data_IF_682791251397
#
_entry.id   IF_682791251397
#
_cell.length_a   1.000
_cell.length_b   1.000
_cell.length_c   1.000
_cell.angle_alpha   90.00
_cell.angle_beta   90.00
_cell.angle_gamma   90.00
#
_symmetry.space_group_name_H-M   'P 1'
#
loop_
_entity.id
_entity.type
_entity.pdbx_description
1 polymer ?
#
# COMPACT_ATOMS: atom_id res chain seq x y z
N UNK A 1 -52.54 32.01 38.46
CA UNK A 1 -52.57 30.17 38.69
C UNK A 1 -51.70 29.58 38.69
N UNK A 2 -51.26 28.97 39.91
CA UNK A 2 -50.10 28.25 40.07
C UNK A 2 -49.84 26.93 39.47
N UNK A 3 -48.34 26.56 39.27
CA UNK A 3 -47.86 25.54 38.65
C UNK A 3 -47.93 24.36 39.08
N UNK A 4 -47.38 23.12 38.52
CA UNK A 4 -46.70 22.02 39.18
C UNK A 4 -45.73 21.62 38.13
N UNK A 5 -44.69 20.36 39.07
CA UNK A 5 -43.92 19.91 38.78
C UNK A 5 -43.92 18.53 37.95
N UNK A 6 -43.31 17.71 37.53
CA UNK A 6 -42.92 16.47 37.62
C UNK A 6 -43.68 15.40 38.62
N UNK A 7 -43.68 14.35 37.49
CA UNK A 7 -44.24 12.76 38.81
C UNK A 7 -43.38 11.40 38.13
N UNK A 8 -42.75 10.72 39.08
CA UNK A 8 -42.12 9.59 38.65
C UNK A 8 -43.18 8.26 38.21
N UNK A 9 -42.79 7.30 37.19
CA UNK A 9 -43.66 6.32 37.33
C UNK A 9 -42.51 5.16 37.46
N UNK A 10 -42.20 4.13 38.15
CA UNK A 10 -41.47 3.39 38.72
C UNK A 10 -42.42 2.21 38.01
N UNK A 11 -42.14 1.54 37.21
CA UNK A 11 -42.13 0.10 36.99
C UNK A 11 -41.45 -1.29 37.31
N UNK A 12 -41.68 -1.94 38.19
CA UNK A 12 -40.97 -2.91 38.48
C UNK A 12 -40.63 -3.73 37.20
N UNK A 13 -40.12 -4.64 36.79
CA UNK A 13 -40.19 -6.28 35.93
C UNK A 13 -39.19 -6.71 36.48
N UNK A 14 -39.84 -8.32 37.64
CA UNK A 14 -39.27 -8.98 38.27
C UNK A 14 -37.70 -10.01 36.89
N UNK A 15 -37.22 -10.58 37.40
CA UNK A 15 -35.87 -11.06 36.79
C UNK A 15 -36.05 -11.87 36.02
N UNK A 16 -35.98 -12.27 34.79
CA UNK A 16 -35.74 -13.96 34.31
C UNK A 16 -33.95 -13.61 33.96
N UNK A 17 -33.09 -14.19 34.40
CA UNK A 17 -31.72 -14.28 34.29
C UNK A 17 -31.39 -15.15 32.46
N UNK A 18 -31.40 -13.87 31.47
CA UNK A 18 -30.69 -14.13 30.35
C UNK A 18 -29.49 -13.86 30.39
N UNK A 19 -28.28 -14.68 30.64
CA UNK A 19 -26.66 -14.48 30.61
C UNK A 19 -26.83 -14.52 29.18
N UNK A 20 -26.92 -12.85 28.60
CA UNK A 20 -26.63 -12.67 26.95
C UNK A 20 -24.64 -12.74 26.91
N UNK A 21 -24.72 -13.94 26.57
CA UNK A 21 -22.86 -13.65 25.79
C UNK A 21 -22.92 -12.63 24.90
N UNK A 22 -21.81 -11.52 25.78
CA UNK A 22 -21.61 -10.11 24.75
C UNK A 22 -21.51 -10.17 23.95
N UNK A 23 -21.99 -10.58 22.99
CA UNK A 23 -21.38 -10.23 21.51
C UNK A 23 -21.90 -8.69 21.05
N UNK A 24 -20.42 -7.77 21.74
CA UNK A 24 -20.83 -6.32 21.36
C UNK A 24 -20.92 -6.14 19.74
N UNK A 25 -21.65 -5.81 19.45
CA UNK A 25 -21.96 -6.03 17.79
C UNK A 25 -21.60 -4.72 17.21
N UNK A 26 -19.81 -5.06 16.70
CA UNK A 26 -18.88 -4.20 16.54
C UNK A 26 -19.57 -3.02 14.63
N UNK A 27 -20.43 -2.20 15.57
CA UNK A 27 -20.83 -1.78 14.13
C UNK A 27 -19.74 -0.18 14.53
N UNK A 28 -19.14 -0.61 12.67
CA UNK A 28 -17.78 0.45 12.52
C UNK A 28 -19.11 0.73 11.14
N UNK A 29 -19.41 2.09 11.50
CA UNK A 29 -19.84 2.82 10.96
C UNK A 29 -18.98 3.56 9.89
N UNK A 30 -19.52 3.40 8.59
CA UNK A 30 -18.54 4.01 7.66
C UNK A 30 -18.32 5.44 7.37
N UNK A 31 -19.17 6.25 8.13
CA UNK A 31 -19.25 7.67 8.20
C UNK A 31 -17.61 8.47 8.52
N UNK A 32 -16.80 7.79 9.28
CA UNK A 32 -15.95 8.05 9.98
C UNK A 32 -15.67 9.67 10.67
N UNK A 33 -16.99 9.59 11.25
CA UNK A 33 -16.36 10.84 12.13
C UNK A 33 -16.98 10.70 13.58
N UNK A 34 -15.99 10.59 14.38
CA UNK A 34 -15.97 10.85 15.79
C UNK A 34 -16.61 11.92 16.02
N UNK A 35 -18.13 12.20 16.49
CA UNK A 35 -18.65 13.43 17.22
C UNK A 35 -18.52 12.96 18.90
N UNK A 36 -17.98 11.98 19.45
CA UNK A 36 -18.45 11.59 20.65
C UNK A 36 -17.41 10.93 21.60
N UNK A 37 -16.38 10.54 21.35
CA UNK A 37 -15.26 10.50 21.71
C UNK A 37 -14.69 9.03 23.04
N UNK A 38 -15.63 8.25 22.17
CA UNK A 38 -16.08 6.79 22.87
C UNK A 38 -14.66 5.74 22.12
N UNK A 39 -13.67 5.73 22.78
CA UNK A 39 -12.92 4.29 22.54
C UNK A 39 -13.79 2.67 22.15
N UNK A 40 -13.99 2.67 20.71
CA UNK A 40 -13.93 1.80 20.01
C UNK A 40 -13.01 0.95 20.52
N UNK A 41 -13.21 -0.30 20.66
CA UNK A 41 -12.29 -1.12 20.89
C UNK A 41 -11.38 -1.68 19.70
N UNK A 42 -10.28 -1.91 19.41
CA UNK A 42 -10.18 -2.41 18.41
C UNK A 42 -10.27 -4.33 18.65
N UNK A 43 -10.64 -4.91 17.88
CA UNK A 43 -10.88 -5.82 17.82
C UNK A 43 -9.73 -7.05 18.34
N UNK A 44 -9.85 -7.66 19.71
CA UNK A 44 -8.80 -8.59 19.72
C UNK A 44 -8.70 -10.08 19.85
N UNK A 45 -9.60 -11.00 19.12
CA UNK A 45 -9.32 -11.80 18.54
C UNK A 45 -9.13 -12.15 16.98
N UNK A 46 -9.34 -13.38 17.04
CA UNK A 46 -8.89 -13.57 15.16
C UNK A 46 -10.18 -13.53 14.39
N UNK A 47 -11.13 -13.96 15.49
CA UNK A 47 -12.66 -14.18 15.02
C UNK A 47 -13.33 -12.55 14.62
N UNK A 48 -12.93 -11.61 15.23
CA UNK A 48 -13.40 -10.29 15.67
C UNK A 48 -12.97 -9.84 14.63
N UNK A 49 -11.47 -9.87 14.15
CA UNK A 49 -10.72 -9.24 12.62
C UNK A 49 -11.39 -9.53 11.84
N UNK A 50 -11.67 -10.93 11.50
CA UNK A 50 -12.43 -11.91 10.41
C UNK A 50 -13.85 -10.79 10.12
N UNK A 51 -14.66 -10.58 11.04
CA UNK A 51 -15.86 -10.26 11.48
C UNK A 51 -15.82 -9.02 10.79
N UNK A 52 -14.92 -8.05 11.42
CA UNK A 52 -14.74 -6.35 11.17
C UNK A 52 -14.24 -6.53 9.02
N UNK A 53 -13.20 -7.37 8.92
CA UNK A 53 -12.81 -6.96 7.97
C UNK A 53 -13.63 -7.95 6.38
N UNK A 54 -14.63 -8.63 6.81
CA UNK A 54 -16.08 -9.61 5.49
C UNK A 54 -16.54 -8.37 5.79
N UNK A 55 -17.07 -7.36 6.81
CA UNK A 55 -17.79 -6.17 6.79
C UNK A 55 -17.68 -5.55 5.78
N UNK A 56 -16.00 -4.74 5.86
CA UNK A 56 -15.61 -3.74 5.03
C UNK A 56 -15.12 -4.27 4.40
N UNK A 57 -14.99 -5.48 3.40
CA UNK A 57 -15.24 -5.72 2.01
C UNK A 57 -16.29 -6.15 1.51
N UNK A 58 -17.52 -6.03 2.17
CA UNK A 58 -18.64 -5.91 1.72
C UNK A 58 -19.35 -4.53 1.35
N UNK A 59 -19.10 -3.39 2.33
CA UNK A 59 -19.26 -2.17 2.33
C UNK A 59 -18.64 -1.57 1.47
N UNK A 60 -16.93 -1.76 1.12
CA UNK A 60 -16.18 -1.20 0.18
C UNK A 60 -16.58 -2.02 -1.61
N UNK A 61 -17.18 -2.73 -1.36
CA UNK A 61 -17.94 -3.51 -2.15
C UNK A 61 -16.33 -4.36 -3.27
N UNK A 62 -15.29 -4.67 -1.80
CA UNK A 62 -13.98 -5.07 -2.61
C UNK A 62 -14.00 -6.43 -3.50
N UNK A 63 -14.77 -7.02 -3.59
CA UNK A 63 -15.33 -8.48 -4.08
C UNK A 63 -16.17 -8.01 -5.84
N UNK A 64 -16.12 -6.91 -6.02
CA UNK A 64 -16.25 -6.73 -7.16
C UNK A 64 -15.51 -6.54 -8.33
N UNK A 65 -14.20 -6.27 -7.75
CA UNK A 65 -13.19 -6.41 -8.56
C UNK A 65 -12.54 -7.47 -8.59
N UNK A 66 -12.21 -7.92 -7.26
CA UNK A 66 -11.21 -8.69 -6.47
C UNK A 66 -12.06 -10.03 -6.03
N UNK A 67 -11.54 -11.60 -6.13
CA UNK A 67 -11.90 -12.11 -6.18
C UNK A 67 -11.99 -12.62 -4.17
N UNK A 68 -12.88 -12.89 -3.44
CA UNK A 68 -13.10 -13.06 -1.96
C UNK A 68 -13.79 -14.43 -2.06
N UNK A 69 -13.73 -15.20 -0.90
CA UNK A 69 -14.36 -16.18 -0.42
C UNK A 69 -15.64 -15.43 0.43
N UNK A 70 -16.01 -14.06 0.68
CA UNK A 70 -17.01 -13.21 1.08
C UNK A 70 -17.81 -13.09 -0.05
N UNK A 71 -19.19 -13.41 0.21
CA UNK A 71 -20.35 -12.65 -0.94
C UNK A 71 -20.64 -11.53 -1.01
N UNK A 72 -20.83 -10.74 -1.80
CA UNK A 72 -21.56 -9.29 -1.49
C UNK A 72 -23.46 -9.86 -1.81
N UNK A 73 -24.30 -9.37 -1.10
CA UNK A 73 -25.67 -9.52 -1.89
C UNK A 73 -25.73 -8.44 -2.34
N UNK A 74 -25.08 -7.45 -2.98
CA UNK A 74 -25.69 -6.37 -3.69
C UNK A 74 -25.87 -6.82 -5.20
N UNK A 75 -27.16 -6.60 -5.73
CA UNK A 75 -27.76 -6.22 -6.79
C UNK A 75 -26.47 -5.62 -7.54
N UNK A 76 -26.07 -5.39 -8.83
CA UNK A 76 -25.52 -4.84 -9.61
C UNK A 76 -25.58 -3.43 -9.73
N UNK A 77 -24.99 -2.29 -9.04
CA UNK A 77 -25.21 -1.03 -8.91
C UNK A 77 -24.02 -0.89 -10.23
N UNK A 78 -25.43 -0.40 -11.70
CA UNK A 78 -24.97 -0.33 -13.07
C UNK A 78 -23.99 0.93 -12.77
N UNK A 79 -22.90 1.06 -12.90
CA UNK A 79 -21.93 2.26 -13.54
C UNK A 79 -21.51 2.18 -14.95
N UNK A 80 -21.69 3.42 -15.43
CA UNK A 80 -21.86 4.05 -16.70
C UNK A 80 -20.92 3.12 -17.67
N UNK A 81 -19.51 2.78 -17.59
CA UNK A 81 -18.97 1.80 -17.41
C UNK A 81 -18.56 0.25 -17.49
N UNK A 82 -20.23 0.02 -17.49
CA UNK A 82 -20.08 -1.78 -17.72
C UNK A 82 -18.94 -2.59 -18.81
N UNK A 83 -18.79 -1.87 -19.50
CA UNK A 83 -17.66 -2.78 -20.60
C UNK A 83 -16.39 -2.81 -19.78
N UNK A 84 -15.79 -2.34 -18.89
CA UNK A 84 -14.77 -2.46 -18.55
C UNK A 84 -14.68 -3.46 -17.77
N UNK A 85 -15.57 -4.12 -16.98
CA UNK A 85 -15.56 -5.08 -16.32
C UNK A 85 -16.02 -6.16 -17.42
N UNK A 86 -16.98 -6.47 -18.36
CA UNK A 86 -17.52 -7.15 -19.66
C UNK A 86 -16.82 -7.38 -20.17
N UNK A 87 -15.42 -6.95 -20.78
CA UNK A 87 -14.89 -7.46 -22.25
C UNK A 87 -14.37 -8.55 -21.51
N UNK A 88 -14.15 -9.57 -20.43
CA UNK A 88 -13.43 -10.27 -19.72
C UNK A 88 -14.92 -10.99 -19.72
N UNK A 89 -15.88 -11.24 -20.15
CA UNK A 89 -17.27 -11.76 -19.73
C UNK A 89 -16.97 -13.39 -19.02
N UNK A 90 -16.01 -13.97 -18.77
CA UNK A 90 -15.42 -14.91 -17.74
C UNK A 90 -14.92 -14.72 -16.32
N UNK A 91 -14.35 -14.17 -16.09
CA UNK A 91 -13.02 -14.18 -14.91
C UNK A 91 -12.74 -12.83 -14.79
N UNK A 92 -13.39 -12.48 -13.37
CA UNK A 92 -12.87 -11.62 -12.80
C UNK A 92 -11.08 -11.05 -12.30
N UNK A 93 -10.77 -12.60 -12.01
CA UNK A 93 -9.59 -12.85 -12.08
C UNK A 93 -8.42 -12.15 -13.38
N UNK A 94 -8.97 -11.33 -13.85
CA UNK A 94 -8.02 -10.73 -15.10
C UNK A 94 -8.22 -9.18 -14.59
N UNK A 95 -9.25 -8.86 -14.17
CA UNK A 95 -9.32 -7.53 -13.59
C UNK A 95 -8.73 -7.27 -12.14
N UNK A 96 -8.46 -7.91 -11.40
CA UNK A 96 -7.87 -8.13 -9.66
C UNK A 96 -7.54 -9.19 -9.64
N UNK A 97 -6.43 -9.30 -8.60
CA UNK A 97 -6.11 -10.60 -8.04
C UNK A 97 -6.59 -10.82 -7.17
N UNK A 98 -7.21 -12.39 -6.52
CA UNK A 98 -7.31 -12.95 -5.66
C UNK A 98 -7.10 -12.11 -4.44
N UNK A 99 -7.68 -12.60 -3.56
CA UNK A 99 -6.97 -11.51 -1.96
C UNK A 99 -6.84 -12.46 -0.66
N UNK A 100 -7.42 -14.19 -0.90
CA UNK A 100 -7.44 -15.16 -0.17
C UNK A 100 -6.26 -14.95 0.46
N UNK A 101 -5.19 -15.33 -0.39
CA UNK A 101 -3.52 -15.31 -0.20
C UNK A 101 -2.79 -14.75 -0.11
N UNK A 102 -3.02 -13.31 -0.37
CA UNK A 102 -2.19 -11.94 -0.72
C UNK A 102 -0.97 -11.59 0.61
N UNK A 103 -1.19 -12.25 1.69
CA UNK A 103 -0.73 -11.91 2.80
C UNK A 103 0.72 -13.10 2.65
N UNK A 104 0.46 -13.92 1.39
CA UNK A 104 1.30 -14.94 1.49
C UNK A 104 2.26 -14.88 0.70
N UNK A 105 2.13 -13.46 -0.03
CA UNK A 105 2.89 -12.65 -1.70
C UNK A 105 3.17 -11.31 -0.89
N UNK A 106 2.75 -11.00 -0.64
CA UNK A 106 2.92 -9.23 0.34
C UNK A 106 3.31 -9.00 1.39
N UNK A 107 4.06 -8.87 1.90
CA UNK A 107 4.44 -7.89 3.29
C UNK A 107 3.09 -7.22 4.01
N UNK A 108 3.18 -7.08 5.02
CA UNK A 108 1.62 -6.91 5.70
C UNK A 108 1.89 -5.30 5.29
N UNK A 109 3.20 -4.89 5.93
CA UNK A 109 3.49 -3.63 5.62
C UNK A 109 3.21 -2.68 3.60
N UNK A 110 3.57 -3.95 2.99
CA UNK A 110 2.89 -3.72 1.45
C UNK A 110 1.46 -3.35 1.82
N UNK A 111 0.39 -4.21 1.66
CA UNK A 111 -0.96 -4.40 2.06
C UNK A 111 -1.39 -3.23 2.75
N UNK A 112 -1.06 -2.92 4.09
CA UNK A 112 -1.35 -1.54 4.44
C UNK A 112 -1.28 -0.37 3.45
N UNK A 113 0.09 -0.34 2.97
CA UNK A 113 0.40 0.75 2.21
C UNK A 113 -0.23 1.34 1.22
N UNK A 114 -0.71 -0.41 0.32
CA UNK A 114 -0.88 -0.15 -0.92
C UNK A 114 -3.19 -0.07 -0.66
N UNK A 115 -3.32 -0.14 0.31
CA UNK A 115 -4.89 0.11 0.67
C UNK A 115 -5.11 1.69 0.43
N UNK A 116 -3.87 2.34 1.54
CA UNK A 116 -3.87 3.56 1.52
C UNK A 116 -3.54 4.46 0.62
N UNK A 117 -2.76 3.87 -0.12
CA UNK A 117 -1.88 4.74 -1.44
C UNK A 117 -2.03 3.74 -2.76
N UNK A 118 -2.75 3.53 -3.54
CA UNK A 118 -3.27 2.15 -4.74
C UNK A 118 -1.81 3.24 -5.51
N UNK A 119 -1.45 2.31 -6.01
CA UNK A 119 -0.81 3.00 -7.43
C UNK A 119 -0.87 1.62 -8.39
N UNK A 120 -0.38 2.17 -9.82
CA UNK A 120 -0.64 1.51 -11.09
C UNK A 120 0.87 0.07 -10.75
N UNK A 121 0.23 -0.87 -10.53
CA UNK A 121 1.10 -1.84 -10.77
C UNK A 121 1.99 -2.76 -11.99
N UNK A 122 0.68 -2.72 -12.58
CA UNK A 122 0.53 -3.09 -14.68
C UNK A 122 0.62 -1.95 -15.07
N UNK A 123 1.88 -1.19 -15.57
CA UNK A 123 1.93 0.38 -16.19
C UNK A 123 1.61 -0.37 -17.62
N UNK A 124 1.63 -0.94 -18.18
CA UNK A 124 0.42 -1.34 -19.51
C UNK A 124 -0.74 -1.27 -19.60
N UNK A 125 -1.03 -1.18 -17.98
CA UNK A 125 -3.18 -1.31 -17.92
C UNK A 125 -3.05 0.25 -17.60
N UNK A 126 -4.65 0.27 -18.06
CA UNK A 126 -5.29 1.39 -17.12
C UNK A 126 -6.20 1.31 -15.87
N UNK A 127 -5.97 -0.09 -15.47
CA UNK A 127 -6.75 -0.50 -14.46
C UNK A 127 -5.80 -0.17 -12.89
N UNK A 128 -6.31 0.64 -12.05
CA UNK A 128 -5.68 0.45 -11.05
C UNK A 128 -6.81 0.52 -9.59
N UNK A 129 -6.30 0.22 -8.82
CA UNK A 129 -7.31 -0.07 -7.44
C UNK A 129 -7.50 1.46 -6.91
N UNK A 130 -8.82 1.53 -7.01
CA UNK A 130 -9.04 2.87 -6.68
C UNK A 130 -8.59 3.42 -5.10
N UNK A 131 -8.27 4.87 -5.07
CA UNK A 131 -8.50 5.26 -3.46
C UNK A 131 -9.63 5.02 -2.84
N UNK A 132 -10.14 4.02 -1.93
CA UNK A 132 -11.05 4.20 -1.00
C UNK A 132 -11.19 5.37 -0.27
N UNK A 133 -10.18 5.99 0.57
CA UNK A 133 -11.11 6.86 1.47
C UNK A 133 -10.99 6.47 2.89
N UNK A 134 -10.40 5.11 2.92
CA UNK A 134 -10.21 4.20 4.51
C UNK A 134 -9.47 5.25 5.09
N UNK A 135 -9.96 4.97 6.15
CA UNK A 135 -9.13 5.65 7.35
C UNK A 135 -8.07 4.68 7.89
N UNK A 136 -7.79 4.61 9.32
CA UNK A 136 -6.94 4.28 9.43
C UNK A 136 -7.07 2.60 10.29
N UNK A 137 -8.14 2.68 11.11
CA UNK A 137 -9.07 1.81 11.41
C UNK A 137 -8.97 0.58 10.51
N UNK A 138 -10.06 1.46 9.52
CA UNK A 138 -9.78 0.60 8.21
C UNK A 138 -9.16 -0.34 7.95
N UNK A 139 -7.88 0.40 7.28
CA UNK A 139 -6.57 -0.09 6.91
C UNK A 139 -6.14 -1.32 7.67
N UNK A 140 -6.07 -0.87 8.82
CA UNK A 140 -5.94 -2.20 10.15
C UNK A 140 -6.60 -3.22 10.15
N UNK A 141 -7.86 -2.71 10.01
CA UNK A 141 -8.58 -4.36 9.75
C UNK A 141 -8.97 -5.13 8.69
N UNK A 142 -9.04 -4.28 7.32
CA UNK A 142 -8.75 -5.21 5.98
C UNK A 142 -7.62 -5.79 5.98
N UNK A 143 -6.32 -5.15 6.61
CA UNK A 143 -5.01 -5.97 6.56
C UNK A 143 -5.06 -7.26 7.65
N UNK A 144 -5.23 -6.75 8.95
CA UNK A 144 -5.73 -8.17 9.94
C UNK A 144 -6.34 -9.18 9.07
N UNK A 145 -7.31 -8.90 8.88
CA UNK A 145 -8.62 -9.55 7.61
C UNK A 145 -7.50 -10.69 6.79
N UNK A 146 -6.60 -9.84 5.78
CA UNK A 146 -6.17 -10.44 4.49
C UNK A 146 -4.92 -10.71 5.41
N UNK A 147 -4.39 -10.95 6.67
CA UNK A 147 -2.83 -11.99 6.89
C UNK A 147 -3.74 -13.06 7.50
N UNK A 148 -4.98 -12.87 8.27
CA UNK A 148 -5.48 -14.06 9.13
C UNK A 148 -6.49 -15.16 7.89
N UNK A 149 -6.76 -14.32 6.52
CA UNK A 149 -7.62 -15.12 5.68
C UNK A 149 -6.52 -15.62 4.77
N UNK A 150 -5.11 -15.60 4.66
CA UNK A 150 -3.89 -16.52 4.05
C UNK A 150 -3.73 -17.37 4.25
N UNK A 151 -4.04 -18.42 5.50
CA UNK A 151 -4.04 -19.30 6.02
C UNK A 151 -2.95 -20.23 5.76
N UNK A 152 -1.73 -19.45 6.50
CA UNK A 152 -0.16 -20.10 6.46
C UNK A 152 -0.05 -20.68 5.87
N UNK A 153 0.33 -21.37 4.53
CA UNK A 153 1.33 -21.67 4.39
C UNK A 153 2.82 -21.99 4.16
N UNK A 154 2.96 -22.92 5.10
CA UNK A 154 4.24 -22.57 5.56
C UNK A 154 5.29 -22.51 4.60
N UNK A 155 5.74 -21.38 4.02
CA UNK A 155 6.76 -21.20 3.04
C UNK A 155 7.81 -21.85 3.02
N UNK A 156 8.80 -22.49 2.28
CA UNK A 156 10.09 -22.89 2.77
C UNK A 156 10.88 -21.89 3.16
N UNK A 157 12.17 -21.87 4.03
CA UNK A 157 13.43 -21.05 4.61
C UNK A 157 13.74 -20.69 3.44
N UNK A 158 13.98 -19.72 3.07
CA UNK A 158 14.06 -18.96 1.67
C UNK A 158 14.36 -17.09 1.87
N UNK A 159 15.08 -16.73 2.32
CA UNK A 159 15.50 -15.20 2.16
C UNK A 159 16.63 -14.05 1.69
N UNK A 160 16.88 -14.24 0.54
CA UNK A 160 17.46 -13.75 -0.15
C UNK A 160 16.53 -11.99 -0.22
N UNK A 161 16.83 -11.07 0.32
CA UNK A 161 16.78 -9.70 -0.01
C UNK A 161 18.20 -8.87 -0.93
N UNK A 162 17.14 -7.48 -1.63
CA UNK A 162 17.87 -7.34 -2.32
C UNK A 162 19.85 -6.97 -1.88
N UNK A 163 20.69 -7.28 -2.50
CA UNK A 163 22.02 -7.13 -2.16
C UNK A 163 22.18 -5.50 -2.41
N UNK A 164 23.30 -5.27 -1.93
CA UNK A 164 23.76 -3.66 -2.38
C UNK A 164 24.66 -4.07 -3.01
N UNK A 165 25.34 -4.77 -3.50
CA UNK A 165 26.65 -5.26 -4.33
C UNK A 165 26.44 -6.94 -4.52
N UNK A 166 25.48 -6.98 -5.51
CA UNK A 166 25.37 -8.47 -5.95
C UNK A 166 26.46 -9.14 -6.96
N UNK A 167 26.89 -10.27 -7.10
CA UNK A 167 28.02 -11.03 -7.37
C UNK A 167 27.87 -11.01 -9.01
N UNK A 168 28.77 -10.27 -9.47
CA UNK A 168 28.53 -10.51 -10.95
C UNK A 168 28.45 -11.55 -11.88
N UNK A 169 29.21 -12.73 -11.45
CA UNK A 169 29.35 -14.34 -11.78
C UNK A 169 27.37 -14.88 -11.81
N UNK A 170 27.24 -14.50 -10.33
CA UNK A 170 25.38 -14.81 -10.28
C UNK A 170 24.47 -13.96 -11.06
N UNK A 171 24.87 -12.45 -11.29
CA UNK A 171 23.95 -11.87 -12.00
C UNK A 171 24.18 -12.27 -13.49
N UNK A 172 25.38 -13.15 -14.03
CA UNK A 172 25.83 -13.87 -15.49
C UNK A 172 24.11 -15.14 -15.57
N UNK A 173 25.20 -15.85 -14.47
CA UNK A 173 24.37 -17.06 -14.64
C UNK A 173 22.53 -17.06 -14.07
N UNK A 174 21.86 -15.95 -13.47
CA UNK A 174 20.86 -15.51 -13.48
C UNK A 174 20.10 -15.16 -14.91
N UNK A 175 20.85 -14.48 -15.31
CA UNK A 175 20.53 -13.72 -16.34
C UNK A 175 20.81 -15.41 -17.81
N UNK A 176 21.72 -15.72 -17.91
CA UNK A 176 21.35 -17.34 -18.99
C UNK A 176 20.54 -18.47 -18.61
N UNK A 177 19.50 -17.89 -17.26
CA UNK A 177 18.36 -18.81 -16.94
C UNK A 177 17.05 -18.07 -17.27
N UNK A 178 17.30 -16.76 -17.18
CA UNK A 178 15.96 -15.57 -17.90
C UNK A 178 15.66 -15.89 -19.45
N UNK A 179 17.42 -15.99 -19.79
CA UNK A 179 17.38 -16.36 -21.06
C UNK A 179 16.99 -17.42 -21.74
N UNK A 180 17.30 -19.18 -21.00
CA UNK A 180 16.98 -20.29 -21.21
C UNK A 180 15.19 -20.64 -21.43
N UNK A 181 14.78 -19.66 -20.16
CA UNK A 181 13.26 -19.92 -19.56
C UNK A 181 12.32 -18.84 -20.44
N UNK A 182 13.11 -17.93 -21.65
CA UNK A 182 12.63 -17.12 -22.38
C UNK A 182 11.69 -15.70 -21.40
N UNK A 183 12.28 -15.32 -19.96
CA UNK A 183 10.95 -14.91 -19.92
C UNK A 183 10.72 -13.36 -20.10
N UNK A 184 11.47 -12.56 -21.09
CA UNK A 184 11.51 -11.60 -21.63
C UNK A 184 10.72 -11.43 -22.64
N UNK A 185 9.84 -13.01 -23.50
CA UNK A 185 8.67 -12.90 -23.96
C UNK A 185 7.56 -11.88 -23.22
N UNK A 186 7.30 -12.08 -22.35
CA UNK A 186 6.30 -11.68 -21.26
C UNK A 186 6.65 -10.21 -20.59
N UNK A 187 7.77 -10.83 -19.47
CA UNK A 187 7.74 -10.30 -18.20
C UNK A 187 8.64 -8.57 -19.05
N UNK A 188 9.06 -7.75 -18.56
CA UNK A 188 10.07 -6.79 -18.46
C UNK A 188 10.85 -6.81 -16.98
N UNK A 189 12.04 -6.49 -17.19
CA UNK A 189 12.54 -6.49 -15.99
C UNK A 189 13.74 -4.85 -16.21
N UNK A 190 13.45 -3.53 -15.54
CA UNK A 190 14.04 -3.01 -15.67
C UNK A 190 13.30 -2.27 -16.98
N UNK A 191 14.99 -1.71 -18.17
CA UNK A 191 14.88 -1.22 -19.17
C UNK A 191 14.95 -2.23 -20.40
N UNK A 192 14.68 -3.63 -19.71
CA UNK A 192 14.66 -4.16 -20.88
C UNK A 192 13.38 -4.50 -21.30
N UNK A 193 13.23 -4.04 -22.93
CA UNK A 193 12.00 -3.75 -23.46
C UNK A 193 12.00 -5.47 -24.44
N UNK A 194 10.28 -5.77 -23.80
CA UNK A 194 9.86 -7.25 -24.24
C UNK A 194 9.95 -6.64 -25.97
N UNK A 195 9.84 -8.11 -26.40
CA UNK A 195 9.84 -8.19 -27.97
C UNK A 195 8.68 -8.73 -28.14
N UNK A 196 7.79 -8.50 -28.83
CA UNK A 196 6.62 -8.20 -29.14
C UNK A 196 6.42 -9.50 -30.05
N UNK A 197 5.76 -10.81 -29.48
CA UNK A 197 5.58 -11.92 -29.96
C UNK A 197 4.54 -11.69 -31.17
N UNK A 198 4.16 -12.13 -32.57
CA UNK A 198 3.73 -12.07 -33.50
C UNK A 198 2.60 -13.10 -33.65
N UNK A 199 1.26 -12.84 -34.33
CA UNK A 199 0.43 -13.42 -34.80
C UNK A 199 0.70 -13.99 -35.83
N UNK A 200 0.13 -15.89 -36.23
CA UNK A 200 0.51 -15.89 -38.24
C UNK A 200 0.23 -15.11 -39.19
N UNK A 201 -1.22 -14.04 -39.13
CA UNK A 201 -1.17 -12.89 -39.53
C UNK A 201 -0.79 -11.68 -39.79
N UNK A 202 1.24 -11.71 -38.97
CA UNK A 202 2.19 -10.60 -39.12
C UNK A 202 1.36 -9.42 -37.91
N UNK A 203 0.43 -9.59 -36.98
CA UNK A 203 0.08 -8.65 -35.74
C UNK A 203 0.93 -8.68 -34.71
N UNK A 204 1.15 -7.92 -33.81
CA UNK A 204 1.92 -8.09 -33.12
C UNK A 204 0.76 -8.60 -32.05
N UNK A 205 1.52 -9.80 -30.83
CA UNK A 205 0.58 -10.18 -30.39
C UNK A 205 0.58 -9.99 -28.96
N UNK A 206 0.61 -9.18 -28.50
CA UNK A 206 0.77 -7.71 -27.41
C UNK A 206 -0.46 -8.48 -26.15
N UNK A 207 -1.58 -9.76 -26.24
CA UNK A 207 -1.56 -10.11 -24.81
C UNK A 207 -1.17 -10.41 -23.90
N UNK A 208 -0.26 -11.37 -23.99
CA UNK A 208 1.11 -11.50 -22.74
C UNK A 208 1.58 -10.34 -22.45
N UNK A 209 1.98 -9.04 -22.93
CA UNK A 209 2.53 -8.33 -22.32
C UNK A 209 1.95 -7.54 -21.60
N UNK A 210 0.28 -7.51 -21.81
CA UNK A 210 -0.64 -6.09 -21.22
C UNK A 210 -0.91 -6.96 -19.90
N UNK A 211 -0.65 -8.09 -19.79
CA UNK A 211 -0.67 -8.90 -18.50
C UNK A 211 0.03 -9.21 -17.59
N UNK A 212 1.60 -9.34 -17.54
CA UNK A 212 2.37 -9.84 -17.30
C UNK A 212 2.95 -8.19 -16.89
N UNK A 213 3.39 -8.05 -15.38
CA UNK A 213 3.88 -7.09 -14.78
C UNK A 213 5.53 -7.15 -14.91
N UNK A 214 5.82 -5.79 -15.15
CA UNK A 214 7.14 -5.35 -14.78
C UNK A 214 7.56 -6.06 -13.26
N UNK A 215 8.79 -6.30 -13.60
CA UNK A 215 9.69 -7.45 -12.58
C UNK A 215 10.88 -6.63 -11.75
N UNK A 216 11.11 -5.38 -12.07
CA UNK A 216 12.11 -4.48 -11.57
C UNK A 216 11.54 -4.02 -10.48
N UNK A 217 10.61 -3.90 -9.86
CA UNK A 217 10.43 -3.65 -8.31
C UNK A 217 9.90 -4.38 -7.91
N UNK A 218 10.46 -6.03 -8.15
CA UNK A 218 9.77 -7.07 -7.16
C UNK A 218 9.93 -7.05 -6.70
N UNK A 219 11.67 -6.60 -5.54
CA UNK A 219 12.27 -6.34 -4.42
C UNK A 219 11.44 -5.51 -3.76
N UNK A 220 10.49 -5.17 -3.78
CA UNK A 220 9.97 -4.14 -2.81
C UNK A 220 8.42 -4.33 -2.47
N UNK A 221 8.31 -5.32 -3.20
CA UNK A 221 6.29 -6.01 -3.40
C UNK A 221 6.32 -7.25 -2.56
N UNK A 222 7.09 -8.30 -2.95
CA UNK A 222 6.92 -9.79 -3.33
C UNK A 222 8.01 -10.54 -2.33
N UNK A 223 7.12 -11.10 -1.60
CA UNK A 223 8.04 -12.46 -0.34
C UNK A 223 8.83 -13.14 -1.56
N UNK A 224 10.67 -13.16 -1.30
CA UNK A 224 11.81 -14.29 -2.07
C UNK A 224 10.80 -15.50 -1.83
N UNK A 225 10.27 -16.22 -1.02
CA UNK A 225 10.04 -17.21 -0.90
C UNK A 225 9.05 -17.85 -1.50
N UNK A 226 7.74 -16.79 -2.14
CA UNK A 226 7.10 -17.15 -2.80
C UNK A 226 7.35 -16.73 -4.15
N UNK A 227 8.35 -15.90 -4.72
CA UNK A 227 8.39 -15.68 -5.34
C UNK A 227 9.22 -16.74 -6.17
N UNK A 228 10.33 -17.48 -5.80
CA UNK A 228 10.86 -18.60 -6.35
C UNK A 228 9.65 -19.88 -6.39
N UNK A 229 8.72 -20.38 -5.53
CA UNK A 229 7.71 -21.54 -5.73
C UNK A 229 6.54 -20.65 -6.84
N UNK A 230 6.60 -19.29 -7.43
CA UNK A 230 5.47 -19.36 -7.71
C UNK A 230 5.97 -18.94 -9.10
N UNK A 231 7.84 -19.15 -9.75
CA UNK A 231 8.32 -19.12 -10.39
C UNK A 231 8.07 -20.77 -11.19
N UNK A 232 8.66 -21.48 -10.01
CA UNK A 232 8.71 -22.99 -10.07
C UNK A 232 7.18 -23.78 -10.70
N UNK A 233 6.23 -23.19 -10.20
CA UNK A 233 4.73 -23.81 -10.50
C UNK A 233 3.79 -22.67 -10.34
N UNK A 234 3.92 -21.55 -11.24
CA UNK A 234 2.73 -20.26 -11.54
C UNK A 234 1.50 -21.16 -11.03
N UNK A 235 1.13 -22.43 -11.97
CA UNK A 235 -0.41 -22.77 -11.46
C UNK A 235 -0.90 -23.13 -10.17
N UNK A 236 -0.43 -23.25 -9.40
CA UNK A 236 -0.13 -23.52 -7.84
C UNK A 236 -0.39 -22.79 -7.16
N UNK A 237 0.07 -21.44 -7.23
CA UNK A 237 0.42 -19.98 -6.24
C UNK A 237 -0.22 -19.15 -7.07
N UNK A 238 -0.38 -18.97 -8.49
CA UNK A 238 -2.15 -18.39 -9.38
C UNK A 238 -1.99 -19.21 -10.13
N UNK A 239 -3.17 -20.13 -9.57
CA UNK A 239 -4.16 -20.49 -11.03
C UNK A 239 -4.76 -19.91 -12.11
N UNK A 240 -4.75 -19.06 -11.75
CA UNK A 240 -5.20 -17.92 -12.66
C UNK A 240 -4.35 -16.89 -13.68
N UNK A 241 -2.75 -17.24 -13.33
CA UNK A 241 -2.26 -16.40 -14.10
C UNK A 241 -2.17 -17.43 -15.83
N UNK A 242 -1.74 -16.76 -16.73
CA UNK A 242 -1.09 -17.06 -18.20
C UNK A 242 0.05 -17.17 -17.87
N UNK A 243 1.01 -17.50 -16.78
CA UNK A 243 2.37 -17.74 -16.80
C UNK A 243 2.59 -18.96 -17.03
N UNK A 244 3.10 -19.62 -18.26
CA UNK A 244 3.43 -21.50 -18.65
C UNK A 244 4.11 -21.97 -17.62
N UNK A 245 3.63 -23.27 -17.13
CA UNK A 245 4.97 -23.57 -16.59
C UNK A 245 6.33 -24.56 -17.33
N UNK A 246 6.97 -24.17 -16.85
CA UNK A 246 8.48 -24.54 -17.07
C UNK A 246 8.72 -25.86 -16.40
N UNK A 247 10.36 -26.50 -17.08
CA UNK A 247 10.62 -28.05 -16.89
C UNK A 247 11.79 -26.93 -16.22
N UNK A 248 11.96 -26.56 -14.50
CA UNK A 248 12.86 -25.92 -13.94
C UNK A 248 13.07 -26.31 -12.51
N UNK A 249 14.27 -26.92 -11.85
CA UNK A 249 14.53 -27.35 -10.61
C UNK A 249 13.72 -26.19 -9.88
N UNK A 250 14.29 -27.04 -8.52
CA UNK A 250 13.69 -25.78 -7.30
C UNK A 250 14.96 -24.65 -6.95
N UNK A 251 16.68 -25.29 -7.25
CA UNK A 251 17.58 -24.38 -7.51
C UNK A 251 17.48 -23.00 -8.61
N UNK A 252 16.80 -23.94 -9.70
CA UNK A 252 17.14 -22.58 -10.43
C UNK A 252 16.00 -21.33 -10.72
N UNK A 253 14.69 -22.08 -9.56
CA UNK A 253 13.68 -21.15 -9.43
C UNK A 253 13.73 -20.04 -8.31
N UNK A 254 14.93 -20.29 -7.45
CA UNK A 254 15.32 -19.63 -6.87
C UNK A 254 16.44 -18.92 -7.01
N UNK A 255 17.26 -19.55 -8.07
CA UNK A 255 18.28 -18.38 -8.66
C UNK A 255 17.97 -17.53 -9.85
N UNK A 256 16.50 -17.64 -10.39
CA UNK A 256 15.67 -16.51 -10.77
C UNK A 256 14.98 -15.79 -10.47
N UNK A 257 14.67 -16.67 -9.34
CA UNK A 257 14.15 -15.16 -7.62
C UNK A 257 14.90 -14.25 -7.51
N UNK A 258 16.18 -14.58 -6.89
CA UNK A 258 17.55 -13.80 -6.71
C UNK A 258 18.03 -12.83 -7.66
N UNK A 259 18.17 -13.09 -8.93
CA UNK A 259 18.06 -12.70 -10.43
C UNK A 259 17.20 -11.62 -10.59
N UNK A 260 16.08 -11.65 -10.63
CA UNK A 260 14.60 -10.73 -10.44
C UNK A 260 15.02 -9.90 -9.49
N UNK A 261 15.31 -10.17 -8.08
CA UNK A 261 15.69 -9.06 -7.15
C UNK A 261 16.91 -7.88 -7.23
N UNK A 262 18.17 -8.60 -8.10
CA UNK A 262 19.27 -8.09 -7.96
C UNK A 262 19.53 -7.86 -8.82
N UNK A 263 19.18 -7.67 -10.38
CA UNK A 263 19.56 -7.62 -12.02
C UNK A 263 19.43 -6.12 -12.14
N UNK A 264 17.90 -5.56 -11.27
CA UNK A 264 18.29 -4.27 -11.42
C UNK A 264 19.03 -3.38 -10.71
N UNK A 265 19.62 -2.53 -10.73
CA UNK A 265 20.98 -2.06 -10.43
C UNK A 265 19.78 -0.71 -9.36
N UNK A 266 20.60 -0.14 -8.16
CA UNK A 266 19.52 0.41 -7.29
C UNK A 266 19.91 1.72 -8.26
N UNK A 267 19.03 2.89 -8.80
CA UNK A 267 18.66 4.24 -8.96
C UNK A 267 19.78 4.99 -8.26
N UNK A 268 20.93 5.16 -8.97
CA UNK A 268 21.87 5.96 -8.27
C UNK A 268 21.78 7.10 -7.80
N UNK A 269 21.98 7.89 -6.70
CA UNK A 269 21.84 8.97 -6.30
C UNK A 269 22.26 9.94 -6.65
N UNK A 270 21.18 10.63 -7.17
CA UNK A 270 22.09 12.11 -7.69
C UNK A 270 21.09 13.25 -7.02
N UNK A 271 20.53 13.17 -6.71
CA UNK A 271 19.46 14.21 -5.55
C UNK A 271 19.72 14.27 -4.38
N UNK A 272 20.35 14.98 -3.65
CA UNK A 272 20.66 15.00 -2.27
C UNK A 272 19.61 14.96 -1.20
N UNK A 273 20.19 15.25 0.10
CA UNK A 273 18.99 15.50 1.09
C UNK A 273 18.66 17.32 1.11
N UNK A 274 19.67 17.64 1.02
CA UNK A 274 19.46 18.72 1.39
C UNK A 274 18.68 19.57 -0.25
N UNK A 275 18.95 19.46 -1.35
CA UNK A 275 18.38 19.16 -2.57
C UNK A 275 16.50 19.50 -2.19
N UNK A 276 16.03 18.36 -1.60
CA UNK A 276 15.00 18.04 -1.43
C UNK A 276 14.08 19.06 -0.15
N UNK A 277 15.46 19.17 0.92
CA UNK A 277 14.64 20.33 2.00
C UNK A 277 14.96 21.78 1.61
N UNK A 278 15.43 22.15 0.40
CA UNK A 278 15.28 23.45 -0.09
C UNK A 278 13.90 23.35 -0.95
N UNK A 279 13.62 22.56 -1.62
CA UNK A 279 11.94 22.49 -2.05
C UNK A 279 10.93 22.43 -0.92
N UNK A 280 11.37 22.05 0.20
CA UNK A 280 10.18 21.82 1.02
C UNK A 280 10.01 22.95 1.98
N UNK A 281 11.08 23.60 2.31
CA UNK A 281 11.60 25.12 2.66
C UNK A 281 10.89 25.91 2.40
N UNK A 282 10.99 25.92 0.85
CA UNK A 282 9.92 27.20 -0.20
C UNK A 282 8.30 26.86 0.11
N UNK A 283 7.94 25.79 -0.51
CA UNK A 283 6.90 25.61 -0.82
C UNK A 283 6.10 24.65 0.78
N UNK A 284 6.80 24.34 1.52
CA UNK A 284 5.65 23.66 2.55
C UNK A 284 5.88 24.39 4.33
N UNK A 285 6.95 24.83 4.47
CA UNK A 285 7.09 25.00 5.93
C UNK A 285 6.53 26.19 6.91
N UNK A 286 5.67 26.84 5.70
CA UNK A 286 4.48 27.44 6.11
C UNK A 286 3.35 27.38 6.97
N UNK A 287 3.31 25.95 6.77
CA UNK A 287 2.64 25.09 6.96
C UNK A 287 2.61 24.16 7.60
N UNK A 288 3.71 23.46 7.58
CA UNK A 288 4.27 21.71 8.21
C UNK A 288 5.63 22.08 8.75
N UNK A 289 5.31 23.39 10.16
CA UNK A 289 6.42 22.95 10.87
C UNK A 289 6.79 22.52 12.22
N UNK A 290 7.88 22.19 12.73
CA UNK A 290 7.52 21.58 14.12
C UNK A 290 6.87 22.36 15.44
N UNK A 291 6.34 21.68 16.57
CA UNK A 291 6.26 21.84 17.38
C UNK A 291 7.05 22.74 18.57
N UNK A 292 6.45 23.62 18.90
CA UNK A 292 7.08 24.43 19.46
C UNK A 292 6.48 25.19 20.70
N UNK A 293 6.77 24.99 21.37
CA UNK A 293 5.97 25.64 23.32
C UNK A 293 6.16 26.99 23.69
N UNK A 294 6.99 27.67 23.00
CA UNK A 294 7.10 29.11 22.97
C UNK A 294 6.14 30.18 21.42
N UNK A 295 5.27 29.33 21.10
CA UNK A 295 4.75 29.91 19.67
C UNK A 295 4.26 31.11 20.21
N UNK A 296 4.03 32.03 19.43
CA UNK A 296 3.24 33.16 19.57
C UNK A 296 1.89 33.20 19.46
N UNK A 297 1.01 34.22 19.90
CA UNK A 297 -0.36 33.85 20.37
C UNK A 297 -1.14 33.35 18.76
N UNK A 298 -0.51 33.46 17.91
CA UNK A 298 -1.66 32.93 16.39
C UNK A 298 -0.75 32.24 15.90
N UNK A 299 0.33 31.15 16.78
CA UNK A 299 0.96 30.01 15.79
C UNK A 299 0.13 28.59 16.63
N UNK A 300 0.15 27.76 16.08
CA UNK A 300 -0.41 26.17 16.74
C UNK A 300 0.98 25.76 17.35
N UNK A 301 1.00 25.80 18.36
CA UNK A 301 2.40 24.87 19.50
C UNK A 301 2.62 23.99 19.29
N UNK A 302 1.41 23.07 18.85
CA UNK A 302 1.69 21.52 18.17
C UNK A 302 2.07 21.65 17.38
N UNK A 303 2.90 22.52 16.32
CA UNK A 303 3.26 22.73 14.81
C UNK A 303 2.06 22.66 14.10
N UNK A 304 2.66 22.93 12.74
CA UNK A 304 2.06 23.24 11.86
C UNK A 304 0.66 22.77 11.04
N UNK A 305 -0.23 22.77 11.25
CA UNK A 305 -1.74 22.13 10.59
C UNK A 305 -2.12 21.60 9.32
N UNK A 306 -0.65 22.17 8.70
CA UNK A 306 -1.06 21.92 6.51
C UNK A 306 -2.48 22.95 6.24
N UNK A 307 -3.15 23.16 6.79
CA UNK A 307 -4.24 24.58 7.19
C UNK A 307 -4.99 25.15 8.06
N UNK A 308 -5.65 26.63 7.77
CA UNK A 308 -5.62 27.42 8.68
C UNK A 308 -7.83 26.70 8.85
N UNK A 309 -8.06 25.41 8.21
CA UNK A 309 -9.16 25.50 8.26
C UNK A 309 -8.77 24.16 9.30
N UNK A 310 -8.14 23.67 9.60
CA UNK A 310 -7.90 22.09 10.44
C UNK A 310 -7.53 22.76 11.61
N UNK A 311 -7.35 23.79 12.21
CA UNK A 311 -7.07 23.83 14.15
C UNK A 311 -7.92 23.15 15.20
N UNK A 312 -8.86 22.96 14.40
CA UNK A 312 -10.10 22.24 15.21
C UNK A 312 -9.65 21.10 15.22
N UNK A 313 -9.49 20.30 14.26
CA UNK A 313 -8.57 18.85 13.79
C UNK A 313 -7.25 18.88 14.73
N UNK A 314 -7.06 17.02 14.80
CA UNK A 314 -6.21 17.25 15.82
C UNK A 314 -4.60 17.23 14.80
N UNK A 315 -3.83 17.76 15.94
CA UNK A 315 -2.11 17.82 14.78
C UNK A 315 -2.11 16.94 14.37
N UNK A 316 -1.31 17.02 13.30
CA UNK A 316 -0.77 15.63 12.82
C UNK A 316 1.33 15.32 12.53
N UNK A 317 1.52 16.54 13.34
CA UNK A 317 2.73 16.79 13.85
C UNK A 317 3.73 16.71 12.87
N UNK A 318 3.76 17.32 11.34
CA UNK A 318 4.00 16.68 10.50
C UNK A 318 5.12 17.75 10.44
N UNK A 319 6.48 17.48 10.44
CA UNK A 319 7.43 18.67 10.76
C UNK A 319 8.46 18.75 9.50
N UNK A 320 8.36 19.82 8.52
CA UNK A 320 8.86 19.42 7.25
C UNK A 320 9.95 20.28 7.42
N UNK A 321 10.40 20.99 8.40
CA UNK A 321 11.30 21.98 8.53
C UNK A 321 12.69 21.18 8.95
N UNK A 322 12.80 20.34 8.98
CA UNK A 322 14.10 19.58 9.42
C UNK A 322 14.57 17.94 8.63
N UNK A 323 15.16 17.29 8.16
CA UNK A 323 15.17 16.23 7.34
C UNK A 323 14.66 14.96 8.33
N UNK A 324 15.24 15.31 9.90
CA UNK A 324 14.75 14.15 10.62
C UNK A 324 12.97 14.08 10.71
N UNK A 325 12.41 15.42 10.90
CA UNK A 325 10.93 15.31 10.74
C UNK A 325 10.54 14.66 9.53
N UNK A 326 10.88 15.53 8.63
CA UNK A 326 10.37 14.55 7.19
C UNK A 326 10.52 13.32 7.43
N UNK A 327 11.46 12.53 7.88
CA UNK A 327 11.73 11.19 7.72
C UNK A 327 10.86 10.15 9.14
N UNK A 328 10.76 11.32 9.95
CA UNK A 328 9.86 10.95 11.08
C UNK A 328 8.51 10.55 10.84
N UNK A 329 8.12 11.49 9.90
CA UNK A 329 6.32 11.45 9.41
C UNK A 329 5.63 12.22 10.15
N UNK A 330 4.08 11.95 9.88
CA UNK A 330 2.96 12.41 10.57
C UNK A 330 2.44 11.62 11.74
N UNK A 331 1.45 11.96 12.26
CA UNK A 331 0.95 10.60 13.26
C UNK A 331 -0.13 10.20 12.64
N UNK A 332 -0.91 9.06 12.61
CA UNK A 332 -1.57 8.76 12.24
C UNK A 332 -3.56 9.31 13.19
N UNK A 333 -4.72 8.98 13.09
CA UNK A 333 -5.95 9.00 13.74
C UNK A 333 -5.53 8.47 14.91
N UNK A 334 -4.64 7.32 15.60
CA UNK A 334 -4.59 6.51 16.65
C UNK A 334 -3.11 7.04 17.00
N UNK A 335 -2.88 8.41 16.74
CA UNK A 335 -1.26 8.61 17.18
C UNK A 335 -0.21 7.80 17.10
N UNK A 336 -0.03 6.83 16.33
CA UNK A 336 0.84 6.15 15.81
C UNK A 336 1.78 6.81 14.86
N UNK A 337 2.87 6.22 14.70
CA UNK A 337 4.16 7.39 13.89
C UNK A 337 3.73 6.65 12.40
N UNK A 338 3.43 7.29 11.43
CA UNK A 338 2.78 7.75 10.08
C UNK A 338 3.79 8.26 9.40
N UNK A 339 5.01 7.09 8.21
CA UNK A 339 6.02 7.68 7.46
C UNK A 339 5.36 8.62 6.79
N UNK A 340 6.08 9.74 6.01
CA UNK A 340 5.75 10.54 5.08
C UNK A 340 6.68 10.47 3.70
N UNK A 341 8.00 10.06 4.06
CA UNK A 341 8.63 9.29 2.83
C UNK A 341 9.43 7.76 3.55
N UNK A 342 8.80 7.12 1.94
CA UNK A 342 9.19 5.42 2.03
C UNK A 342 10.47 5.54 0.77
N UNK A 343 11.19 4.90 1.42
CA UNK A 343 12.34 4.77 0.14
C UNK A 343 11.76 3.91 -0.91
N UNK A 344 12.24 4.18 -1.58
CA UNK A 344 12.04 3.27 -3.01
C UNK A 344 10.53 2.66 -3.57
N UNK A 345 9.56 3.50 -2.92
CA UNK A 345 8.39 3.27 -3.26
C UNK A 345 7.57 4.32 -4.08
N UNK A 346 7.20 4.22 -4.99
CA UNK A 346 6.33 5.37 -6.02
C UNK A 346 5.21 6.10 -5.73
N UNK A 347 4.60 4.86 -4.30
CA UNK A 347 3.40 5.47 -3.63
C UNK A 347 4.07 6.08 -2.38
N UNK A 348 4.92 6.26 -2.16
CA UNK A 348 5.65 7.34 -1.03
C UNK A 348 4.38 8.21 -0.72
N UNK A 349 4.33 8.93 0.64
CA UNK A 349 2.69 9.62 1.54
C UNK A 349 3.42 11.52 0.57
N UNK A 350 4.62 11.08 0.28
CA UNK A 350 5.18 12.80 -0.26
C UNK A 350 4.77 12.61 -1.82
N UNK A 351 5.38 11.75 -2.62
CA UNK A 351 5.25 11.50 -3.99
C UNK A 351 3.29 11.64 -4.25
N UNK A 352 2.89 10.57 -3.17
CA UNK A 352 1.74 10.65 -3.43
C UNK A 352 0.77 12.29 -3.43
N UNK A 353 1.16 13.02 -2.42
CA UNK A 353 0.11 14.28 -2.12
C UNK A 353 0.97 15.08 -3.02
N UNK A 354 2.02 15.47 -3.17
CA UNK A 354 2.92 16.52 -4.47
C UNK A 354 2.10 16.11 -5.89
N UNK A 355 2.21 14.45 -6.41
CA UNK A 355 1.37 14.46 -7.87
C UNK A 355 -0.08 14.59 -7.97
N UNK A 356 -0.53 14.91 -6.66
CA UNK A 356 -1.91 14.96 -6.88
C UNK A 356 -2.69 13.18 -6.92
N UNK A 357 -1.94 11.97 -6.73
CA UNK A 357 -2.48 11.11 -6.77
C UNK A 357 -3.20 10.40 -5.71
N UNK A 358 -3.21 11.43 -4.46
CA UNK A 358 -3.96 11.24 -3.29
C UNK A 358 -4.18 12.62 -2.59
N UNK A 359 -5.44 12.51 -2.53
CA UNK A 359 -6.04 13.84 -1.71
C UNK A 359 -6.17 14.08 -0.33
N UNK A 360 -5.67 14.89 0.40
CA UNK A 360 -5.78 16.71 -0.01
C UNK A 360 -4.63 16.71 -1.32
N UNK A 361 -4.50 17.14 -2.64
CA UNK A 361 -3.27 17.61 -3.21
C UNK A 361 -2.40 18.26 -2.43
N UNK A 362 -1.03 18.73 -2.50
CA UNK A 362 -0.06 19.14 -1.97
C UNK A 362 0.96 19.34 -3.18
N UNK A 363 1.29 20.96 -3.10
CA UNK A 363 0.80 22.19 -1.66
C UNK A 363 -0.70 22.44 -1.94
N UNK A 364 -1.64 22.39 -0.71
CA UNK A 364 -2.98 22.40 -0.80
C UNK A 364 -3.44 23.95 -0.98
N UNK A 365 -4.12 24.22 -1.81
CA UNK A 365 -4.66 25.78 -2.49
C UNK A 365 -3.88 26.62 -2.83
N UNK A 366 -2.93 26.08 -3.00
CA UNK A 366 -1.90 26.86 -3.94
C UNK A 366 -1.26 26.19 -4.87
N UNK A 367 -0.67 26.92 -5.67
CA UNK A 367 -0.04 26.38 -7.53
C UNK A 367 1.02 24.60 -7.27
N UNK A 368 0.60 24.18 -7.83
CA UNK A 368 1.54 22.91 -7.63
C UNK A 368 2.95 23.17 -7.83
N UNK A 369 3.97 22.27 -7.21
CA UNK A 369 5.30 22.00 -7.88
C UNK A 369 5.59 22.13 -8.94
N UNK A 370 7.10 22.63 -9.56
CA UNK A 370 6.81 22.94 -11.15
C UNK A 370 7.51 20.80 -11.46
N UNK A 371 7.30 20.84 -12.73
CA UNK A 371 7.86 19.45 -13.07
C UNK A 371 8.99 18.87 -12.43
N UNK A 372 10.20 19.95 -12.47
CA UNK A 372 11.59 19.68 -11.96
C UNK A 372 11.49 19.23 -10.65
N UNK A 373 10.80 20.27 -9.64
CA UNK A 373 10.91 20.00 -8.12
C UNK A 373 10.63 18.01 -8.17
N UNK A 374 9.05 18.24 -8.63
CA UNK A 374 8.55 16.47 -8.69
C UNK A 374 9.35 15.48 -9.16
N UNK A 375 10.31 15.68 -9.94
CA UNK A 375 11.60 14.99 -10.45
C UNK A 375 12.30 14.55 -9.63
N UNK A 376 12.96 16.00 -9.21
CA UNK A 376 14.50 16.24 -7.70
C UNK A 376 13.27 15.23 -6.36
N UNK A 377 12.51 15.45 -6.15
CA UNK A 377 11.71 15.20 -4.95
C UNK A 377 11.43 13.20 -5.52
N UNK A 378 10.99 12.57 -6.34
CA UNK A 378 10.72 11.27 -6.69
C UNK A 378 12.37 10.93 -7.42
N UNK A 379 13.12 11.32 -7.58
CA UNK A 379 14.51 10.72 -7.86
C UNK A 379 14.89 10.64 -6.99
N UNK A 380 14.79 11.32 -5.74
CA UNK A 380 15.69 10.81 -4.10
C UNK A 380 14.74 10.29 -3.25
N UNK A 381 13.50 10.37 -3.36
CA UNK A 381 12.74 8.85 -2.97
C UNK A 381 13.11 7.33 -3.31
N UNK A 382 12.91 7.46 -4.92
CA UNK A 382 13.19 6.10 -5.73
C UNK A 382 14.46 5.82 -5.58
N UNK A 383 15.66 6.43 -5.36
CA UNK A 383 17.01 5.98 -4.94
C UNK A 383 16.93 5.64 -3.27
N UNK A 384 16.35 5.51 -2.85
CA UNK A 384 16.35 5.03 -1.56
C UNK A 384 16.39 6.23 0.10
N UNK A 385 16.06 7.54 -0.60
CA UNK A 385 15.79 8.55 -0.16
C UNK A 385 17.70 8.70 0.84
N UNK A 386 18.34 8.89 0.21
CA UNK A 386 19.82 9.04 0.52
C UNK A 386 19.94 10.67 2.07
N UNK A 387 20.56 10.12 3.18
CA UNK A 387 20.92 10.91 3.87
C UNK A 387 22.35 11.18 4.01
N UNK A 388 22.44 12.48 4.36
CA UNK A 388 24.17 12.55 4.85
C UNK A 388 24.82 11.78 5.30
N UNK A 389 26.20 11.51 5.40
CA UNK A 389 26.95 10.34 5.78
C UNK A 389 27.12 10.57 7.47
N UNK A 390 26.75 11.94 8.04
CA UNK A 390 27.28 12.28 8.97
C UNK A 390 25.91 12.66 9.84
N UNK A 391 24.83 12.00 9.39
CA UNK A 391 23.27 12.62 10.15
C UNK A 391 22.87 12.30 11.57
N UNK A 392 24.30 11.62 12.03
CA UNK A 392 23.87 11.70 13.81
C UNK A 392 22.73 10.00 14.51
N UNK A 393 22.40 9.56 13.26
CA UNK A 393 21.79 8.28 13.58
C UNK A 393 20.08 8.73 13.20
N UNK A 394 19.98 9.61 12.01
CA UNK A 394 18.81 9.64 11.49
C UNK A 394 18.20 8.93 11.08
N UNK A 395 16.92 7.91 11.50
CA UNK A 395 16.33 6.86 11.05
C UNK A 395 15.72 7.21 9.70
N UNK A 396 16.10 6.52 8.70
CA UNK A 396 15.14 5.99 7.65
C UNK A 396 13.83 4.88 7.74
N UNK A 397 12.80 5.04 7.16
CA UNK A 397 12.15 4.25 7.44
C UNK A 397 12.77 3.08 6.38
N UNK A 398 12.66 1.79 6.72
CA UNK A 398 13.02 0.61 5.57
C UNK A 398 12.09 0.75 4.51
N UNK A 399 12.62 0.18 3.81
CA UNK A 399 12.36 -0.28 2.49
C UNK A 399 11.30 -1.45 3.18
N UNK A 400 10.00 -1.76 2.94
CA UNK A 400 8.86 -2.13 3.28
C UNK A 400 9.07 -3.63 3.61
N UNK A 401 10.12 -4.35 3.15
CA UNK A 401 10.11 -5.91 2.85
C UNK A 401 11.62 -6.23 4.13
N UNK A 402 12.03 -5.89 5.07
CA UNK A 402 13.01 -6.02 5.67
C UNK A 402 11.88 -5.73 7.04
N UNK A 403 11.23 -6.41 7.72
CA UNK A 403 10.74 -6.58 8.97
C UNK A 403 11.28 -5.68 9.96
N UNK A 404 10.67 -5.21 10.72
CA UNK A 404 11.22 -4.70 12.11
C UNK A 404 12.01 -5.33 12.54
N UNK A 405 14.20 -5.48 12.62
CA UNK A 405 14.47 -6.19 13.34
C UNK A 405 14.04 -5.80 14.81
#
# INVERSE_FOLDING_TARGET
>A
MKGIRLSNLILLVAGLGLTVLGVTLLLIDGSGRDTDGVAITEPETDAEWLAAGENLVKQYNCNFCHRTETPTDAAHLARDNCQQCHQFHDRPENLAPPLESIAERRPEAWIKRYLRYPYRIRQNSHDRMPDLGLTDREINALTRYLVISAQDTALPDWKPTREENPDAERLSNGKDLWEKYACATCHTLGDAIVKPTYHENGKPNLMPVVFAPDLSKTWTRVRPEWLAEAIQNPSKRMPWSGMLQTAMTQTEARELAWYVMNAVPAPKHTVSAGEVMDILRENCNGCHYAPDAEAGPNTNPEGGAGWIATWNSRARKLDLMTLEGLLKGAVDDLGQPRPSVIPYAENSPLLMHVKGLKQPSMPFAADPLTPEQINKLERWVLSGAPVPRDSGGIHVNPPIEMGDD
#
